data_IF_942051057003
#
_entry.id   IF_942051057003
#
_cell.length_a   1.000
_cell.length_b   1.000
_cell.length_c   1.000
_cell.angle_alpha   90.00
_cell.angle_beta   90.00
_cell.angle_gamma   90.00
#
_symmetry.space_group_name_H-M   'P 1'
#
loop_
_entity.id
_entity.type
_entity.pdbx_description
1 polymer ?
#
# COMPACT_ATOMS: atom_id res chain seq x y z
N UNK A 1 -11.13 23.92 -39.81
CA UNK A 1 -13.02 22.75 -39.27
C UNK A 1 -12.45 21.25 -40.01
N UNK A 2 -12.01 20.94 -38.29
CA UNK A 2 -11.54 19.69 -38.42
C UNK A 2 -12.49 19.17 -37.38
N UNK A 3 -13.72 18.56 -37.63
CA UNK A 3 -14.86 17.69 -36.96
C UNK A 3 -14.22 16.59 -35.75
N UNK A 4 -14.31 16.99 -34.54
CA UNK A 4 -14.32 16.02 -33.93
C UNK A 4 -15.30 15.08 -33.43
N UNK A 5 -15.22 14.04 -34.11
CA UNK A 5 -16.17 12.97 -33.99
C UNK A 5 -16.45 12.25 -32.74
N UNK A 6 -17.13 13.19 -32.24
CA UNK A 6 -18.15 12.32 -30.72
C UNK A 6 -18.35 11.00 -31.03
N UNK A 7 -18.26 9.93 -30.92
CA UNK A 7 -18.93 8.75 -31.38
C UNK A 7 -19.35 8.41 -29.86
N UNK A 8 -20.74 9.00 -29.94
CA UNK A 8 -21.95 8.76 -28.92
C UNK A 8 -22.18 7.47 -28.93
N UNK A 9 -21.62 6.50 -28.47
CA UNK A 9 -22.20 5.25 -28.54
C UNK A 9 -22.62 4.88 -27.13
N UNK A 10 -24.48 4.87 -26.79
CA UNK A 10 -25.10 4.10 -26.32
C UNK A 10 -25.91 3.79 -26.97
N UNK A 11 -26.35 2.48 -27.34
CA UNK A 11 -27.40 1.72 -26.20
C UNK A 11 -27.00 0.30 -25.85
N UNK A 12 -26.44 -0.12 -24.73
CA UNK A 12 -26.52 -1.48 -24.36
C UNK A 12 -25.48 -1.07 -23.06
N UNK A 13 -26.40 -0.73 -21.62
CA UNK A 13 -26.31 -0.60 -20.15
C UNK A 13 -25.64 -2.20 -19.95
N UNK A 14 -24.58 -2.27 -20.34
CA UNK A 14 -24.34 -3.14 -19.76
C UNK A 14 -24.10 -3.25 -17.68
N UNK A 15 -24.51 -4.04 -17.42
CA UNK A 15 -24.55 -3.79 -15.79
C UNK A 15 -23.47 -3.99 -14.88
N UNK A 16 -22.43 -3.44 -15.90
CA UNK A 16 -21.12 -2.99 -14.81
C UNK A 16 -20.58 -1.39 -15.73
N UNK A 17 -19.72 -1.05 -14.74
CA UNK A 17 -19.36 0.42 -14.64
C UNK A 17 -17.54 -0.35 -14.70
N UNK A 18 -16.82 0.14 -15.46
CA UNK A 18 -15.26 -0.29 -14.94
C UNK A 18 -14.46 1.16 -15.62
N UNK A 19 -13.30 1.40 -14.49
CA UNK A 19 -12.40 2.59 -15.51
C UNK A 19 -11.00 2.13 -14.96
N UNK A 20 -10.45 2.04 -16.38
CA UNK A 20 -9.30 1.77 -16.25
C UNK A 20 -7.82 2.82 -16.18
N UNK A 21 -6.99 2.78 -15.76
CA UNK A 21 -5.82 3.63 -15.70
C UNK A 21 -4.50 3.40 -16.62
N UNK A 22 -3.64 4.39 -17.18
CA UNK A 22 -2.59 3.03 -18.05
C UNK A 22 -1.23 3.54 -16.86
N UNK A 23 -0.68 2.85 -16.85
CA UNK A 23 1.15 3.00 -16.22
C UNK A 23 1.12 3.55 -14.69
N UNK A 24 -0.35 2.84 -13.91
CA UNK A 24 -0.16 3.23 -12.58
C UNK A 24 0.74 2.68 -11.71
N UNK A 25 1.44 2.81 -11.22
CA UNK A 25 2.35 2.88 -10.43
C UNK A 25 3.73 2.54 -11.15
N UNK A 26 4.04 2.48 -12.33
CA UNK A 26 5.07 2.22 -13.00
C UNK A 26 6.16 2.81 -12.29
N UNK A 27 6.28 4.30 -11.57
CA UNK A 27 7.17 4.69 -10.63
C UNK A 27 7.73 4.24 -9.82
N UNK A 28 6.97 3.08 -9.00
CA UNK A 28 7.51 1.79 -8.07
C UNK A 28 8.40 1.18 -8.89
N UNK A 29 7.99 0.50 -10.25
CA UNK A 29 8.55 -0.47 -10.98
C UNK A 29 9.65 0.01 -11.56
N UNK A 30 9.66 1.02 -11.72
CA UNK A 30 11.42 2.04 -11.95
C UNK A 30 12.08 2.36 -10.64
N UNK A 31 11.83 2.32 -9.77
CA UNK A 31 12.70 2.54 -8.05
C UNK A 31 13.13 1.22 -8.29
N UNK A 32 12.23 -0.07 -8.06
CA UNK A 32 12.70 -1.48 -7.85
C UNK A 32 13.49 -1.59 -8.67
N UNK A 33 13.60 -1.51 -10.03
CA UNK A 33 14.60 -1.88 -11.03
C UNK A 33 16.12 -0.86 -11.37
N UNK A 34 16.23 0.09 -10.48
CA UNK A 34 17.24 0.87 -10.08
C UNK A 34 17.97 0.05 -9.38
N UNK A 35 16.66 0.24 -8.21
CA UNK A 35 18.12 -0.71 -6.81
C UNK A 35 18.52 -1.81 -7.09
N UNK A 36 17.51 -3.09 -7.92
CA UNK A 36 18.33 -4.26 -8.39
C UNK A 36 19.34 -3.83 -9.57
N UNK A 37 19.22 -2.33 -9.77
CA UNK A 37 20.65 -2.54 -11.07
C UNK A 37 21.71 -2.12 -10.28
N UNK A 38 21.92 -1.46 -9.39
CA UNK A 38 22.81 -1.05 -8.52
C UNK A 38 23.39 -2.33 -7.49
N UNK A 39 22.15 -2.70 -6.74
CA UNK A 39 22.97 -4.08 -5.93
C UNK A 39 23.63 -5.29 -7.50
N UNK A 40 23.00 -4.92 -8.28
CA UNK A 40 23.67 -6.19 -9.52
C UNK A 40 25.17 -5.59 -9.87
N UNK A 41 25.46 -4.21 -9.81
CA UNK A 41 26.75 -3.74 -10.55
C UNK A 41 27.53 -3.86 -9.51
N UNK A 42 26.70 -3.68 -8.26
CA UNK A 42 28.33 -4.50 -7.15
C UNK A 42 28.43 -5.87 -7.53
N UNK A 43 27.35 -6.35 -7.09
CA UNK A 43 27.89 -7.90 -7.78
C UNK A 43 28.61 -8.03 -8.70
N UNK A 44 28.27 -6.98 -9.85
CA UNK A 44 29.58 -8.18 -10.89
C UNK A 44 30.82 -7.22 -10.65
N UNK A 45 31.25 -6.19 -10.16
CA UNK A 45 32.43 -5.41 -9.85
C UNK A 45 33.00 -6.32 -8.75
N UNK A 46 32.40 -7.02 -7.81
CA UNK A 46 32.66 -8.17 -6.78
C UNK A 46 33.40 -9.31 -7.93
N UNK A 47 32.89 -9.17 -9.07
CA UNK A 47 33.97 -10.83 -9.74
C UNK A 47 34.99 -10.44 -9.92
N UNK A 48 35.49 -8.78 -10.41
CA UNK A 48 36.55 -8.54 -10.62
C UNK A 48 37.56 -8.48 -9.70
N UNK A 49 37.62 -8.22 -8.32
CA UNK A 49 37.62 -8.44 -7.50
C UNK A 49 38.51 -9.58 -6.35
N UNK A 50 37.82 -10.84 -6.84
CA UNK A 50 38.17 -11.97 -6.66
C UNK A 50 37.52 -13.19 -8.19
N UNK A 51 38.31 -13.09 -9.12
CA UNK A 51 37.19 -13.79 -9.64
C UNK A 51 37.36 -15.16 -9.65
N UNK A 52 38.68 -15.50 -9.18
CA UNK A 52 38.29 -16.95 -8.61
C UNK A 52 37.19 -17.92 -7.43
N UNK A 53 37.42 -16.90 -6.39
CA UNK A 53 36.31 -17.05 -5.29
C UNK A 53 34.81 -16.79 -6.28
N UNK A 54 34.58 -16.45 -7.50
CA UNK A 54 33.67 -15.60 -7.73
C UNK A 54 32.60 -16.76 -9.09
N UNK A 55 33.34 -17.92 -9.94
CA UNK A 55 33.04 -18.53 -10.41
C UNK A 55 31.79 -19.22 -9.93
N UNK A 56 31.87 -19.56 -8.88
CA UNK A 56 30.27 -20.67 -7.91
C UNK A 56 29.27 -19.73 -7.71
N UNK A 57 29.45 -18.59 -7.07
CA UNK A 57 27.89 -18.28 -6.57
C UNK A 57 27.91 -17.41 -8.97
N UNK A 58 28.74 -17.28 -9.62
CA UNK A 58 28.13 -16.84 -10.96
C UNK A 58 27.54 -17.68 -11.36
N UNK A 59 28.12 -19.31 -11.91
CA UNK A 59 27.37 -20.42 -11.94
C UNK A 59 25.81 -20.64 -10.98
N UNK A 60 26.02 -20.67 -9.53
CA UNK A 60 24.11 -20.77 -9.15
C UNK A 60 23.60 -19.35 -9.44
N UNK A 61 24.24 -18.82 -9.96
CA UNK A 61 22.92 -17.92 -10.43
C UNK A 61 22.21 -17.83 -11.52
N UNK A 62 23.37 -18.54 -12.73
CA UNK A 62 22.67 -19.02 -13.88
C UNK A 62 21.89 -20.02 -13.85
N UNK A 63 22.14 -21.06 -12.66
CA UNK A 63 21.51 -22.90 -12.54
C UNK A 63 20.40 -21.76 -11.94
N UNK A 64 19.80 -20.71 -10.99
CA UNK A 64 18.69 -20.19 -10.56
C UNK A 64 17.97 -19.85 -11.47
N UNK A 65 18.52 -18.94 -12.54
CA UNK A 65 17.92 -18.43 -13.57
C UNK A 65 17.53 -19.15 -14.58
N UNK A 66 17.78 -20.80 -14.87
CA UNK A 66 17.23 -21.54 -15.76
C UNK A 66 16.13 -22.72 -14.64
N UNK A 67 16.10 -22.86 -13.56
CA UNK A 67 15.68 -23.24 -12.31
C UNK A 67 13.85 -22.46 -12.22
N UNK A 68 14.24 -21.11 -12.21
CA UNK A 68 12.99 -19.98 -12.16
C UNK A 68 11.96 -20.69 -13.73
N UNK A 69 12.74 -21.16 -14.66
CA UNK A 69 12.01 -21.24 -15.90
C UNK A 69 10.99 -22.66 -15.85
N UNK A 70 11.37 -23.10 -15.01
CA UNK A 70 10.87 -24.54 -14.88
C UNK A 70 10.12 -24.51 -13.90
N UNK A 71 9.89 -23.91 -12.57
CA UNK A 71 10.07 -24.33 -11.48
C UNK A 71 9.77 -23.17 -10.85
N UNK A 72 8.34 -22.82 -10.20
CA UNK A 72 7.95 -21.37 -9.61
C UNK A 72 8.43 -21.33 -8.11
N UNK A 73 10.25 -21.02 -8.46
CA UNK A 73 10.77 -21.14 -7.37
C UNK A 73 10.32 -20.79 -6.22
N UNK A 74 9.35 -19.30 -5.57
CA UNK A 74 8.57 -18.73 -4.78
C UNK A 74 7.71 -19.70 -4.18
N UNK A 75 7.31 -21.12 -4.81
CA UNK A 75 6.52 -21.99 -3.93
C UNK A 75 7.52 -22.59 -2.84
N UNK A 76 8.81 -22.93 -3.73
CA UNK A 76 9.96 -23.85 -2.99
C UNK A 76 10.89 -23.09 -2.49
N UNK A 77 10.47 -21.70 -1.76
CA UNK A 77 11.86 -20.89 -1.25
C UNK A 77 12.86 -21.57 0.09
N UNK A 78 12.50 -22.35 0.33
CA UNK A 78 12.58 -22.89 1.86
C UNK A 78 13.46 -23.71 1.63
N UNK A 79 13.41 -25.08 0.76
CA UNK A 79 14.02 -25.75 -0.17
C UNK A 79 15.32 -24.97 -1.20
N UNK A 80 14.86 -24.09 -1.48
CA UNK A 80 16.06 -23.24 -2.02
C UNK A 80 16.87 -23.09 -1.54
N UNK A 81 16.57 -22.30 -0.41
CA UNK A 81 17.95 -21.56 0.64
C UNK A 81 18.17 -22.43 1.51
N UNK A 82 17.79 -24.18 1.35
CA UNK A 82 18.55 -25.14 2.30
C UNK A 82 18.99 -25.55 1.25
N UNK A 83 19.26 -25.76 0.24
CA UNK A 83 19.79 -26.12 -0.94
C UNK A 83 21.34 -25.25 -1.37
N UNK A 84 21.42 -24.22 -0.98
CA UNK A 84 21.94 -23.01 -1.41
C UNK A 84 22.99 -23.46 -0.31
N UNK A 85 22.27 -23.28 0.97
CA UNK A 85 23.76 -23.38 1.94
C UNK A 85 24.72 -24.25 1.98
N UNK A 86 23.68 -25.33 1.53
CA UNK A 86 24.54 -26.87 1.63
C UNK A 86 25.27 -26.44 0.54
N UNK A 87 25.10 -26.09 -0.29
CA UNK A 87 26.52 -25.99 -1.79
C UNK A 87 26.96 -24.96 -0.99
N UNK A 88 26.89 -23.92 -0.60
CA UNK A 88 27.91 -22.92 -0.14
C UNK A 88 28.73 -23.53 1.08
N UNK A 89 28.52 -24.57 2.02
CA UNK A 89 29.56 -25.48 2.84
C UNK A 89 29.76 -26.74 2.42
N UNK A 90 29.35 -26.82 1.05
CA UNK A 90 30.22 -27.99 0.21
C UNK A 90 31.62 -27.44 -0.26
N UNK A 91 31.44 -26.11 -0.95
CA UNK A 91 32.27 -25.24 -1.81
C UNK A 91 33.44 -24.78 -0.55
N UNK A 92 32.95 -24.21 0.66
CA UNK A 92 33.57 -23.67 2.00
C UNK A 92 35.20 -25.26 2.42
N UNK A 93 33.96 -26.29 2.36
CA UNK A 93 35.29 -27.18 2.90
C UNK A 93 36.08 -27.44 1.64
N UNK A 94 35.42 -27.56 0.67
CA UNK A 94 36.82 -28.02 -0.56
C UNK A 94 37.39 -27.23 -1.26
N UNK A 95 37.09 -25.63 -1.32
CA UNK A 95 37.68 -25.09 -2.13
C UNK A 95 38.21 -23.97 -1.06
N UNK A 96 37.91 -24.39 0.12
CA UNK A 96 37.91 -23.27 0.88
C UNK A 96 37.70 -22.03 0.56
N UNK A 97 36.64 -21.59 0.17
CA UNK A 97 35.70 -20.39 -0.25
C UNK A 97 34.96 -20.25 1.63
N UNK A 98 35.08 -18.85 1.41
CA UNK A 98 34.10 -17.84 2.17
C UNK A 98 32.82 -18.02 1.93
N UNK A 99 31.96 -18.59 2.87
CA UNK A 99 30.55 -18.89 2.93
C UNK A 99 30.09 -17.98 3.06
N UNK A 100 30.29 -16.76 3.70
CA UNK A 100 29.30 -15.10 3.42
C UNK A 100 29.66 -14.49 2.57
N UNK A 101 31.10 -14.57 1.75
CA UNK A 101 31.28 -13.98 0.46
C UNK A 101 30.72 -14.38 -0.20
N UNK A 102 30.34 -16.08 -0.82
CA UNK A 102 29.45 -17.23 -1.35
C UNK A 102 28.11 -15.97 -1.75
N UNK A 103 27.47 -16.49 -0.23
CA UNK A 103 26.31 -15.65 -0.35
C UNK A 103 26.15 -14.22 -0.32
N UNK A 104 26.60 -13.45 0.02
CA UNK A 104 26.66 -11.96 -0.66
C UNK A 104 26.85 -11.84 -1.84
N UNK A 105 27.57 -12.96 -2.83
CA UNK A 105 28.08 -12.33 -4.18
C UNK A 105 26.26 -12.95 -4.77
N UNK A 106 26.36 -13.91 -4.50
CA UNK A 106 25.23 -14.76 -4.96
C UNK A 106 23.93 -14.26 -4.61
N UNK A 107 23.64 -13.13 -4.03
CA UNK A 107 22.63 -12.46 -3.62
C UNK A 107 22.56 -11.14 -4.22
N UNK A 108 23.64 -10.67 -4.40
CA UNK A 108 23.62 -9.46 -5.34
C UNK A 108 23.99 -9.74 -7.04
N UNK A 109 23.98 -11.08 -7.31
CA UNK A 109 24.30 -11.32 -8.79
C UNK A 109 22.71 -11.46 -8.76
N UNK A 110 22.01 -11.94 -8.16
CA UNK A 110 20.55 -12.47 -7.90
C UNK A 110 19.62 -11.47 -8.81
N UNK A 111 20.39 -10.29 -8.02
CA UNK A 111 19.55 -9.16 -8.42
C UNK A 111 19.43 -8.74 -9.57
N UNK A 112 20.57 -9.35 -10.75
CA UNK A 112 20.19 -8.74 -12.26
C UNK A 112 18.54 -9.88 -12.90
N UNK A 113 18.41 -11.28 -12.38
CA UNK A 113 17.16 -11.47 -12.86
C UNK A 113 15.97 -10.56 -12.12
N UNK A 114 16.17 -10.23 -10.99
CA UNK A 114 15.17 -8.94 -10.31
C UNK A 114 15.21 -7.56 -11.65
N UNK A 115 16.57 -6.98 -12.01
CA UNK A 115 16.37 -6.22 -13.17
C UNK A 115 15.40 -6.76 -14.58
N UNK A 116 16.02 -7.99 -14.67
CA UNK A 116 15.42 -8.56 -16.33
C UNK A 116 13.68 -8.13 -16.03
N UNK A 117 13.41 -9.32 -14.55
CA UNK A 117 11.90 -9.20 -14.56
C UNK A 117 11.39 -7.97 -14.77
N UNK A 118 12.11 -7.12 -14.01
CA UNK A 118 11.26 -5.50 -13.86
C UNK A 118 11.32 -4.86 -15.40
N UNK A 119 12.45 -4.93 -16.10
CA UNK A 119 12.07 -3.57 -17.49
C UNK A 119 11.08 -4.68 -18.28
N UNK A 120 11.25 -6.42 -18.10
CA UNK A 120 9.89 -6.58 -18.28
C UNK A 120 8.74 -6.23 -18.75
N UNK A 121 8.35 -6.06 -16.94
CA UNK A 121 7.37 -5.25 -16.71
C UNK A 121 7.10 -3.83 -17.11
N UNK A 122 8.20 -3.41 -17.17
CA UNK A 122 8.01 -1.53 -17.64
C UNK A 122 7.63 -1.50 -19.11
N UNK A 123 7.98 -2.72 -19.70
CA UNK A 123 7.77 -2.46 -21.37
C UNK A 123 6.34 -3.19 -21.34
N UNK A 124 5.76 -3.60 -20.69
CA UNK A 124 4.35 -3.87 -21.06
C UNK A 124 3.12 -2.78 -20.88
N UNK A 125 2.46 -2.36 -21.70
CA UNK A 125 1.51 -1.22 -21.45
C UNK A 125 0.30 -1.80 -20.64
N UNK A 126 0.66 -1.47 -19.47
CA UNK A 126 -0.31 -1.34 -18.31
C UNK A 126 -1.49 -1.08 -18.25
N UNK A 127 -2.65 -1.41 -18.30
CA UNK A 127 -4.23 -0.73 -17.81
C UNK A 127 -4.44 -1.29 -16.43
N UNK A 128 -4.60 -1.00 -15.66
CA UNK A 128 -5.21 -1.02 -14.02
C UNK A 128 -6.48 -0.56 -13.84
N UNK A 129 -7.55 -1.45 -13.39
CA UNK A 129 -8.55 -1.45 -13.22
C UNK A 129 -8.71 -0.39 -12.35
N UNK A 130 -8.95 0.74 -11.88
CA UNK A 130 -8.85 1.94 -10.47
C UNK A 130 -10.17 1.81 -9.76
N UNK A 131 -11.32 1.30 -10.80
CA UNK A 131 -12.89 1.38 -10.46
C UNK A 131 -13.44 0.50 -10.85
N UNK A 132 -14.31 -0.49 -10.34
CA UNK A 132 -15.52 -1.17 -11.13
C UNK A 132 -16.85 -1.38 -10.40
N UNK A 133 -17.82 -1.25 -11.19
CA UNK A 133 -18.82 -1.89 -10.40
C UNK A 133 -19.98 -2.89 -10.92
N UNK A 134 -20.18 -4.10 -10.64
CA UNK A 134 -21.06 -4.82 -11.53
C UNK A 134 -22.27 -4.95 -10.39
N UNK A 135 -23.53 -6.49 -10.67
CA UNK A 135 -24.63 -6.27 -9.89
C UNK A 135 -23.52 -6.92 -8.84
N UNK A 136 -22.86 -7.68 -8.18
CA UNK A 136 -22.33 -8.39 -7.27
C UNK A 136 -21.09 -7.86 -6.73
N UNK A 137 -20.53 -6.65 -7.11
CA UNK A 137 -18.77 -6.50 -6.61
C UNK A 137 -18.76 -5.38 -6.73
N UNK A 138 -18.25 -4.41 -6.19
CA UNK A 138 -17.69 -3.29 -6.08
C UNK A 138 -16.31 -3.11 -5.99
N UNK A 139 -15.08 -2.32 -6.15
CA UNK A 139 -14.06 -2.70 -6.41
C UNK A 139 -13.75 -0.87 -6.54
N UNK A 140 -12.76 -0.01 -5.63
CA UNK A 140 -12.15 1.17 -5.85
C UNK A 140 -10.55 1.28 -5.70
N UNK A 141 -9.88 2.07 -5.83
CA UNK A 141 -8.50 2.45 -5.42
C UNK A 141 -8.95 3.62 -3.94
N UNK A 142 -8.81 3.30 -3.31
CA UNK A 142 -9.02 4.17 -1.59
C UNK A 142 -7.83 3.95 -0.85
N UNK A 143 -6.90 4.82 -0.83
CA UNK A 143 -5.80 4.90 -0.10
C UNK A 143 -6.42 5.93 1.51
N UNK A 144 -5.72 5.32 2.30
CA UNK A 144 -6.17 6.26 3.84
C UNK A 144 -5.64 7.67 3.43
N UNK A 145 -6.06 8.55 4.64
CA UNK A 145 -5.39 9.88 4.46
C UNK A 145 -4.02 10.33 4.19
N UNK A 146 -3.39 9.16 5.21
CA UNK A 146 -1.97 9.50 5.40
C UNK A 146 -0.98 8.35 4.30
N UNK A 147 -1.36 7.74 3.56
CA UNK A 147 -0.86 6.41 2.88
C UNK A 147 -0.26 7.51 1.56
N UNK A 148 0.09 8.26 1.57
CA UNK A 148 0.52 9.22 0.44
C UNK A 148 1.63 8.30 -0.75
N UNK A 149 3.06 8.14 1.06
CA UNK A 149 4.16 7.38 0.26
C UNK A 149 4.04 5.98 -0.15
N UNK A 150 2.96 5.13 0.80
CA UNK A 150 3.00 3.55 0.16
C UNK A 150 2.17 3.72 -1.31
N UNK A 151 0.81 4.81 -1.26
CA UNK A 151 0.55 4.47 -2.67
C UNK A 151 0.93 5.28 -3.67
N UNK A 152 1.59 5.78 -3.67
CA UNK A 152 2.37 6.78 -4.79
C UNK A 152 4.02 5.48 -5.27
N UNK A 153 3.97 4.61 -4.49
CA UNK A 153 4.95 3.39 -4.98
C UNK A 153 4.39 2.17 -5.40
N UNK A 154 3.23 1.96 -4.85
CA UNK A 154 2.23 0.69 -4.97
C UNK A 154 0.75 0.90 -4.73
N UNK A 155 0.11 1.92 -5.86
CA UNK A 155 -1.01 1.82 -5.63
C UNK A 155 -2.35 1.43 -5.58
N UNK A 156 -2.09 -0.30 -6.64
CA UNK A 156 -2.82 -1.11 -6.69
C UNK A 156 -3.08 -2.23 -5.25
N UNK A 157 -2.18 -1.84 -4.12
CA UNK A 157 -2.20 -2.31 -3.10
C UNK A 157 -3.18 -1.75 -2.29
N UNK A 158 -3.84 -0.26 -2.56
CA UNK A 158 -5.00 0.22 -2.05
C UNK A 158 -6.08 -0.21 -2.76
N UNK A 159 -6.65 -1.31 -3.61
CA UNK A 159 -7.74 -1.30 -4.01
C UNK A 159 -8.54 -2.44 -3.08
N UNK A 160 -9.75 -1.66 -2.78
CA UNK A 160 -10.23 -2.37 -1.47
C UNK A 160 -11.48 -2.85 -2.46
N UNK A 161 -12.32 -3.91 -1.95
CA UNK A 161 -13.14 -4.86 -2.37
C UNK A 161 -14.80 -5.04 -1.67
N UNK A 162 -15.62 -4.66 -2.24
CA UNK A 162 -16.87 -4.69 -1.36
C UNK A 162 -18.15 -5.43 -2.16
N UNK A 163 -18.98 -6.14 -1.43
CA UNK A 163 -20.04 -6.43 -2.47
C UNK A 163 -21.11 -5.09 -3.12
N UNK A 164 -21.89 -5.09 -3.97
CA UNK A 164 -22.39 -4.03 -4.47
C UNK A 164 -23.42 -3.72 -3.54
N UNK A 165 -24.08 -4.83 -2.85
CA UNK A 165 -25.38 -4.55 -2.33
C UNK A 165 -24.93 -3.98 -0.62
N UNK A 166 -23.86 -4.15 -0.59
CA UNK A 166 -22.84 -2.93 0.98
C UNK A 166 -22.85 -1.64 0.46
N UNK A 167 -22.71 -0.81 -0.31
CA UNK A 167 -23.18 0.43 -0.94
C UNK A 167 -24.43 0.97 -0.05
N UNK A 168 -23.75 1.72 1.05
CA UNK A 168 -25.19 2.43 1.28
C UNK A 168 -25.28 4.10 1.00
N UNK A 169 -24.84 4.60 0.50
CA UNK A 169 -24.68 6.17 -0.08
C UNK A 169 -23.94 6.45 -1.17
N UNK A 170 -24.03 7.25 -2.19
CA UNK A 170 -22.73 7.71 -2.88
C UNK A 170 -23.09 9.14 -3.37
N UNK A 171 -22.54 10.11 -3.67
CA UNK A 171 -22.36 11.29 -4.03
C UNK A 171 -21.45 11.93 -4.30
N UNK A 172 -21.38 13.42 -5.18
CA UNK A 172 -19.85 13.99 -5.45
C UNK A 172 -19.75 14.69 -4.23
N UNK A 173 -18.73 15.00 -3.94
CA UNK A 173 -18.51 15.87 -2.94
C UNK A 173 -17.32 16.90 -3.96
N UNK A 174 -16.52 18.07 -3.05
CA UNK A 174 -15.35 18.85 -3.23
C UNK A 174 -14.31 18.21 -3.78
N UNK A 175 -13.86 17.43 -3.41
CA UNK A 175 -12.97 16.59 -3.51
C UNK A 175 -12.74 15.36 -5.02
N UNK A 176 -14.09 15.21 -5.08
CA UNK A 176 -14.52 14.25 -6.43
C UNK A 176 -15.50 12.91 -5.28
N UNK A 177 -15.48 12.39 -5.80
CA UNK A 177 -16.70 10.65 -5.40
C UNK A 177 -16.55 10.63 -4.15
N UNK A 178 -17.28 10.36 -3.13
CA UNK A 178 -17.41 9.70 -2.19
C UNK A 178 -18.78 8.84 -1.74
N UNK A 179 -18.18 8.02 -1.71
CA UNK A 179 -19.22 6.58 -1.28
C UNK A 179 -19.28 6.27 0.29
N UNK A 180 -20.29 5.57 1.10
CA UNK A 180 -20.36 5.05 1.90
C UNK A 180 -20.49 3.58 1.65
N UNK A 181 -19.79 2.32 2.56
CA UNK A 181 -20.13 1.25 2.55
C UNK A 181 -20.10 0.43 3.49
N UNK A 182 -20.88 -0.17 4.25
CA UNK A 182 -21.38 -0.32 5.68
C UNK A 182 -20.83 0.26 6.78
N UNK A 183 -21.02 1.85 6.80
CA UNK A 183 -20.63 2.85 7.21
C UNK A 183 -18.85 2.81 6.88
N UNK A 184 -18.21 2.79 6.51
CA UNK A 184 -16.87 3.16 6.00
C UNK A 184 -17.38 3.93 4.75
N UNK A 185 -16.49 5.29 5.00
CA UNK A 185 -16.04 6.23 4.02
C UNK A 185 -15.06 6.10 2.75
N UNK A 186 -15.44 5.75 2.08
CA UNK A 186 -14.05 5.84 0.94
C UNK A 186 -14.06 6.75 -0.37
N UNK A 187 -13.12 7.19 -0.63
CA UNK A 187 -12.62 8.35 -1.48
C UNK A 187 -11.75 8.12 -2.60
N UNK A 188 -12.72 7.77 -3.74
CA UNK A 188 -11.64 6.88 -4.71
C UNK A 188 -10.93 8.04 -5.29
N UNK A 189 -9.41 7.42 -5.52
CA UNK A 189 -8.99 8.35 -5.98
C UNK A 189 -8.37 8.27 -7.80
N UNK A 190 -7.61 8.87 -8.75
CA UNK A 190 -7.31 8.90 -9.98
C UNK A 190 -8.83 9.24 -10.80
N UNK A 191 -9.44 9.56 -10.45
CA UNK A 191 -10.94 9.77 -11.08
C UNK A 191 -10.84 11.09 -11.67
N UNK A 192 -11.23 11.34 -12.64
CA UNK A 192 -11.57 12.18 -13.56
C UNK A 192 -13.26 13.13 -13.43
N UNK A 193 -13.09 14.38 -13.45
CA UNK A 193 -14.38 15.26 -13.22
C UNK A 193 -15.75 14.10 -13.85
N UNK A 194 -15.19 13.86 -15.62
CA UNK A 194 -16.36 13.37 -16.21
C UNK A 194 -16.38 11.79 -15.95
N UNK A 195 -15.27 11.28 -15.62
CA UNK A 195 -15.63 9.74 -14.96
C UNK A 195 -16.69 9.39 -13.27
N UNK A 196 -16.10 10.40 -12.89
CA UNK A 196 -17.23 10.57 -11.47
C UNK A 196 -18.61 11.43 -12.05
N UNK A 197 -18.54 11.71 -13.17
CA UNK A 197 -20.30 12.03 -13.42
C UNK A 197 -21.10 10.47 -14.24
N UNK A 198 -19.88 10.04 -14.72
CA UNK A 198 -20.44 8.68 -15.48
C UNK A 198 -21.03 7.60 -14.58
N UNK A 199 -20.33 7.66 -13.22
CA UNK A 199 -20.21 6.89 -12.08
C UNK A 199 -21.78 7.36 -11.32
N UNK A 200 -21.97 8.47 -11.52
CA UNK A 200 -23.39 9.36 -10.99
C UNK A 200 -24.62 9.47 -11.94
N UNK A 201 -24.47 8.62 -13.01
CA UNK A 201 -24.74 8.74 -14.18
C UNK A 201 -25.68 7.40 -14.09
N UNK A 202 -24.58 5.93 -13.94
CA UNK A 202 -24.81 4.91 -14.08
C UNK A 202 -26.00 4.98 -12.58
N UNK A 203 -25.63 5.41 -11.14
CA UNK A 203 -26.51 4.97 -10.17
C UNK A 203 -27.62 6.10 -10.12
N UNK A 204 -27.67 7.07 -10.79
CA UNK A 204 -29.02 7.66 -10.98
C UNK A 204 -29.79 6.78 -12.06
N UNK A 205 -29.48 6.02 -13.04
CA UNK A 205 -30.20 5.12 -13.98
C UNK A 205 -31.11 3.88 -13.29
N UNK A 206 -29.86 3.31 -12.63
CA UNK A 206 -30.29 1.55 -11.97
C UNK A 206 -30.65 2.09 -10.06
N UNK A 207 -29.84 2.81 -9.27
CA UNK A 207 -30.02 3.25 -8.17
C UNK A 207 -29.75 4.32 -7.28
N UNK A 208 -31.22 5.13 -7.61
CA UNK A 208 -31.34 6.61 -7.47
C UNK A 208 -31.83 6.72 -5.95
N UNK A 209 -32.13 5.77 -4.98
CA UNK A 209 -32.17 5.52 -3.80
C UNK A 209 -30.74 5.24 -3.06
N UNK A 210 -29.64 5.37 -3.47
CA UNK A 210 -28.29 5.29 -3.24
C UNK A 210 -27.65 6.81 -2.67
N UNK A 211 -28.39 7.59 -3.81
CA UNK A 211 -28.05 8.89 -4.37
C UNK A 211 -28.22 9.96 -3.10
N UNK A 212 -26.97 10.14 -2.28
CA UNK A 212 -26.96 11.20 -1.62
C UNK A 212 -27.94 10.47 -0.36
N UNK A 213 -28.00 9.66 -0.14
CA UNK A 213 -28.67 8.82 0.83
C UNK A 213 -28.65 9.10 2.35
N UNK A 214 -27.09 9.25 2.06
CA UNK A 214 -26.27 10.04 3.47
C UNK A 214 -25.91 11.25 3.24
N UNK A 215 -26.61 12.38 4.13
CA UNK A 215 -26.06 13.70 3.49
C UNK A 215 -24.30 13.72 4.18
N UNK A 216 -23.85 14.55 3.10
CA UNK A 216 -22.56 14.73 3.21
C UNK A 216 -22.14 15.50 4.62
N UNK A 217 -22.90 16.39 5.03
CA UNK A 217 -22.46 16.99 6.10
C UNK A 217 -22.48 16.00 7.69
N UNK A 218 -23.40 15.12 7.74
CA UNK A 218 -23.26 13.97 8.68
C UNK A 218 -21.75 13.11 8.40
N UNK A 219 -21.68 12.90 7.09
CA UNK A 219 -20.60 12.33 7.49
C UNK A 219 -19.03 13.14 7.60
N UNK A 220 -19.03 14.47 7.39
CA UNK A 220 -18.20 15.23 7.62
C UNK A 220 -18.33 15.63 9.47
N UNK A 221 -19.58 15.58 10.43
CA UNK A 221 -19.66 15.56 11.54
C UNK A 221 -19.14 14.13 11.88
N UNK A 222 -19.24 12.78 11.80
CA UNK A 222 -18.59 11.77 12.26
C UNK A 222 -16.60 11.98 11.89
N UNK A 223 -16.47 12.04 10.98
CA UNK A 223 -15.13 12.20 10.63
C UNK A 223 -14.29 13.47 11.39
N UNK A 224 -15.00 14.77 11.71
CA UNK A 224 -15.20 15.22 12.96
C UNK A 224 -14.57 15.53 14.46
N UNK A 225 -15.61 14.10 14.54
CA UNK A 225 -15.62 13.74 16.16
C UNK A 225 -14.86 12.73 16.02
N UNK A 226 -14.50 11.91 15.45
CA UNK A 226 -13.20 10.93 15.08
C UNK A 226 -11.83 11.25 15.12
N UNK A 227 -11.57 12.33 14.21
CA UNK A 227 -10.25 13.11 14.28
C UNK A 227 -10.33 13.77 15.98
N UNK A 228 -11.27 14.41 16.58
CA UNK A 228 -11.43 15.30 18.10
C UNK A 228 -11.22 13.94 18.91
N UNK A 229 -12.12 13.04 18.80
CA UNK A 229 -11.17 11.61 19.97
C UNK A 229 -9.89 11.40 19.92
N UNK A 230 -9.17 11.53 18.54
CA UNK A 230 -8.02 10.88 18.32
C UNK A 230 -6.82 11.67 19.39
N UNK A 231 -6.95 13.45 18.34
CA UNK A 231 -6.18 14.63 19.60
C UNK A 231 -6.75 13.89 20.65
N UNK A 232 -7.81 14.35 21.82
CA UNK A 232 -8.26 14.07 22.98
C UNK A 232 -7.76 12.74 23.36
N UNK A 233 -7.53 11.85 23.01
CA UNK A 233 -7.57 10.38 23.70
C UNK A 233 -6.24 10.00 23.61
N UNK A 234 -5.58 10.80 22.59
CA UNK A 234 -3.85 10.07 22.22
C UNK A 234 -3.14 11.89 21.96
N UNK A 235 -3.97 12.46 21.50
CA UNK A 235 -2.70 13.86 21.26
C UNK A 235 -2.47 14.62 22.74
N UNK A 236 -3.70 15.04 23.59
CA UNK A 236 -3.30 15.25 25.04
C UNK A 236 -2.64 14.80 25.64
N UNK A 237 -2.99 13.31 25.89
CA UNK A 237 -1.51 12.68 27.13
C UNK A 237 -0.46 12.71 26.53
N UNK A 238 -0.22 12.45 24.91
CA UNK A 238 1.36 12.53 24.61
C UNK A 238 2.07 14.05 24.93
N UNK A 239 1.12 15.02 24.47
CA UNK A 239 1.57 16.55 24.52
C UNK A 239 1.52 16.57 26.07
N UNK A 240 0.89 16.37 27.22
CA UNK A 240 1.14 16.46 28.66
C UNK A 240 2.36 15.42 28.95
N UNK A 241 2.62 14.58 28.64
CA UNK A 241 3.50 13.48 28.78
C UNK A 241 5.13 14.27 28.13
N UNK A 242 4.79 14.49 27.08
CA UNK A 242 6.06 15.42 26.70
C UNK A 242 6.62 16.29 27.51
N UNK A 243 5.88 17.26 28.14
CA UNK A 243 6.04 18.57 28.48
C UNK A 243 6.33 18.28 30.18
N UNK A 244 5.89 17.50 30.49
CA UNK A 244 5.95 16.25 31.72
C UNK A 244 7.81 15.93 31.69
N UNK A 245 8.45 15.33 31.33
CA UNK A 245 9.60 15.12 30.49
C UNK A 245 10.51 15.85 30.31
N UNK A 246 9.92 17.38 29.29
CA UNK A 246 10.34 18.27 28.98
C UNK A 246 10.69 18.98 30.47
N UNK A 247 10.01 19.13 31.36
CA UNK A 247 10.47 20.57 32.58
C UNK A 247 10.68 19.10 33.41
N UNK A 248 10.33 18.28 34.00
CA UNK A 248 10.26 18.00 35.24
C UNK A 248 11.52 16.72 34.87
N UNK A 249 11.16 15.74 34.00
CA UNK A 249 12.47 14.86 33.83
C UNK A 249 13.49 15.60 33.12
N UNK A 250 13.95 17.13 33.10
CA UNK A 250 15.15 17.17 32.52
C UNK A 250 15.48 17.07 31.30
N UNK A 251 14.64 16.86 30.35
CA UNK A 251 14.81 16.62 28.63
C UNK A 251 15.50 15.21 28.96
N UNK A 252 14.62 14.04 29.70
CA UNK A 252 14.79 12.86 29.88
C UNK A 252 15.75 12.00 30.56
N UNK A 253 16.81 13.29 30.84
CA UNK A 253 18.06 12.77 32.00
C UNK A 253 17.70 12.21 33.53
N UNK A 254 16.49 12.87 33.79
CA UNK A 254 15.81 12.08 35.26
C UNK A 254 14.73 10.55 34.62
N UNK A 255 15.32 9.85 34.66
CA UNK A 255 14.47 8.46 33.87
C UNK A 255 13.62 8.16 34.78
N UNK A 256 13.51 8.08 35.85
CA UNK A 256 12.18 7.69 36.89
C UNK A 256 11.18 8.75 36.81
N UNK A 257 11.62 10.15 37.03
CA UNK A 257 10.28 11.36 36.39
C UNK A 257 9.70 11.14 34.99
N UNK A 258 10.83 10.65 34.05
CA UNK A 258 10.59 10.38 32.56
C UNK A 258 10.30 9.45 32.56
N UNK A 259 9.96 8.47 32.68
CA UNK A 259 9.31 6.76 32.83
C UNK A 259 7.89 7.12 33.67
N UNK A 260 7.52 7.49 34.85
CA UNK A 260 6.60 8.08 35.47
C UNK A 260 5.46 8.49 34.73
N UNK A 261 6.17 9.61 33.89
CA UNK A 261 5.30 10.92 33.04
C UNK A 261 4.28 9.69 31.76
N UNK A 262 5.64 8.74 31.48
CA UNK A 262 5.39 7.81 30.08
C UNK A 262 4.47 7.15 30.84
N UNK A 263 4.10 6.31 32.07
CA UNK A 263 3.32 5.64 32.46
C UNK A 263 1.90 6.07 32.83
N UNK A 264 1.91 7.96 33.05
CA UNK A 264 0.47 8.56 33.66
C UNK A 264 -0.31 8.74 32.22
N UNK A 265 0.62 9.23 31.15
CA UNK A 265 -0.04 9.50 30.00
C UNK A 265 -0.37 8.25 29.42
N UNK A 266 0.08 7.03 29.35
CA UNK A 266 -0.37 5.53 28.72
C UNK A 266 -1.53 5.74 29.81
N UNK A 267 -1.22 5.33 30.89
CA UNK A 267 -2.81 5.24 32.25
C UNK A 267 -4.09 6.35 31.65
N UNK A 268 -3.58 7.50 31.47
CA UNK A 268 -4.69 8.74 31.07
C UNK A 268 -5.38 8.23 29.85
N UNK A 269 -5.01 7.20 29.06
CA UNK A 269 -5.76 6.99 27.29
C UNK A 269 -6.78 6.68 27.64
N UNK A 270 -6.59 5.16 28.49
CA UNK A 270 -8.18 4.57 28.94
C UNK A 270 -9.25 5.49 29.74
N UNK A 271 -9.25 6.30 30.55
CA UNK A 271 -9.65 7.46 31.30
C UNK A 271 -10.36 8.21 30.45
N UNK A 272 -9.85 8.93 29.62
CA UNK A 272 -10.41 9.22 28.07
C UNK A 272 -10.91 9.09 27.50
N UNK A 273 -10.97 7.76 27.19
CA UNK A 273 -11.36 6.92 26.27
C UNK A 273 -13.05 6.39 26.98
N UNK A 274 -13.06 6.07 28.20
CA UNK A 274 -14.55 6.38 28.92
C UNK A 274 -14.95 7.40 29.42
N UNK A 275 -14.61 8.72 29.35
CA UNK A 275 -15.05 9.89 29.30
C UNK A 275 -15.47 10.20 27.94
N UNK A 276 -15.31 9.99 27.10
CA UNK A 276 -15.67 10.06 25.34
C UNK A 276 -16.99 9.17 25.16
N UNK A 277 -17.07 7.88 25.72
CA UNK A 277 -17.65 6.96 26.01
C UNK A 277 -19.17 7.62 26.85
N UNK A 278 -19.03 8.02 27.67
CA UNK A 278 -19.94 8.38 28.43
C UNK A 278 -20.68 9.59 27.67
N UNK A 279 -19.82 10.69 27.36
CA UNK A 279 -20.55 11.77 26.44
C UNK A 279 -21.07 11.84 25.34
N UNK A 280 -20.83 10.13 24.39
CA UNK A 280 -20.98 10.01 23.41
C UNK A 280 -22.81 9.44 23.61
N UNK A 281 -22.83 8.49 24.46
CA UNK A 281 -24.09 8.31 25.13
C UNK A 281 -25.34 8.97 25.51
N UNK A 282 -24.77 9.97 26.67
CA UNK A 282 -25.57 11.24 26.54
C UNK A 282 -25.72 12.11 25.60
N UNK A 283 -25.47 12.29 24.11
CA UNK A 283 -25.84 12.93 23.20
C UNK A 283 -26.67 12.37 22.12
N UNK A 284 -26.99 10.83 22.26
CA UNK A 284 -27.74 9.94 21.84
C UNK A 284 -29.26 9.76 22.57
N UNK A 285 -29.62 10.80 23.41
CA UNK A 285 -30.72 10.48 24.19
C UNK A 285 -31.07 11.69 24.68
N UNK A 286 -30.85 12.82 23.26
CA UNK A 286 -31.31 14.13 23.56
C UNK A 286 -31.85 14.33 21.81
#
# INVERSE_FOLDING_TARGET
MRKYAFLLTYPHLKNSIQIERKNLGKKGDYATAIMFGVISLLGIFSIFWDWKSSLAPVVCVIITYFLNRKIIILEHLKWFFVGLILVGLLLSWGIQLSLWMFILQFLALTCILGVISSVKKLGRDRRDVIFSLNADNFSCLCPGSNDYKGYALNPMGYKKYFMTKDIDSIQQDRNGLLIVVKGEVLRPRELSASEVAQILAYFNANHVELIAAIPAQHIYREEGELAWVKILVFGIPCALGGLSIYFLGDNGRNIAVSAISILLAILLVPLLLKFVNIWKRGSLNK
#
